data_IF_571809337808
#
_entry.id   IF_571809337808
#
_cell.length_a   1.000
_cell.length_b   1.000
_cell.length_c   1.000
_cell.angle_alpha   90.00
_cell.angle_beta   90.00
_cell.angle_gamma   90.00
#
_symmetry.space_group_name_H-M   'P 1'
#
loop_
_entity.id
_entity.type
_entity.pdbx_description
1 polymer ?
#
# COMPACT_ATOMS: atom_id res chain seq x y z
N UNK A 1 12.64 -16.81 9.82
CA UNK A 1 13.33 -15.49 8.64
C UNK A 1 12.34 -14.98 8.26
N UNK A 2 11.21 -14.39 8.28
CA UNK A 2 10.15 -13.77 7.83
C UNK A 2 9.86 -12.65 7.08
N UNK A 3 9.74 -12.55 5.69
CA UNK A 3 9.92 -11.39 4.61
C UNK A 3 8.50 -10.99 4.31
N UNK A 4 8.29 -9.85 4.47
CA UNK A 4 7.35 -9.01 3.48
C UNK A 4 7.01 -7.94 2.80
N UNK A 5 6.75 -8.43 1.70
CA UNK A 5 6.35 -6.74 0.79
C UNK A 5 5.31 -6.33 0.67
N UNK A 6 5.65 -4.86 1.07
CA UNK A 6 4.32 -4.19 0.68
C UNK A 6 4.66 -3.65 -0.64
N UNK A 7 3.67 -3.45 -1.42
CA UNK A 7 3.12 -2.94 -2.72
C UNK A 7 2.46 -1.84 -2.76
N UNK A 8 2.82 -0.44 -2.73
CA UNK A 8 1.71 0.59 -3.01
C UNK A 8 2.00 1.26 -4.40
N UNK A 9 0.71 1.33 -5.02
CA UNK A 9 0.44 1.83 -6.10
C UNK A 9 0.92 3.87 -5.58
N UNK A 10 1.43 4.47 -6.61
CA UNK A 10 1.73 5.68 -6.42
C UNK A 10 0.56 6.39 -6.39
N UNK A 11 0.46 7.46 -5.62
CA UNK A 11 -0.65 8.53 -5.23
C UNK A 11 -0.12 10.16 -5.26
N UNK A 12 -0.75 10.73 -5.94
CA UNK A 12 -0.25 12.60 -5.81
C UNK A 12 0.01 12.65 -4.89
N UNK A 13 -0.63 12.16 -3.90
CA UNK A 13 0.41 12.73 -2.36
C UNK A 13 1.51 11.58 -1.95
N UNK A 14 2.46 11.19 -2.19
CA UNK A 14 3.72 10.25 -2.04
C UNK A 14 3.25 9.40 -0.24
N UNK A 15 3.96 8.36 -0.04
CA UNK A 15 3.80 8.49 1.17
C UNK A 15 4.79 8.71 1.75
N UNK A 16 4.79 9.16 2.90
CA UNK A 16 6.61 10.09 3.57
C UNK A 16 7.04 8.78 4.34
N UNK A 17 8.44 9.58 4.66
CA UNK A 17 9.13 8.44 5.34
C UNK A 17 8.48 7.66 6.60
N UNK A 18 8.32 8.91 7.60
CA UNK A 18 7.33 8.42 8.34
C UNK A 18 6.77 7.52 8.31
N UNK A 19 5.68 8.18 7.56
CA UNK A 19 4.31 6.46 6.91
C UNK A 19 5.12 5.25 6.93
N UNK A 20 5.91 5.23 5.97
CA UNK A 20 7.03 4.29 5.64
C UNK A 20 7.55 3.38 6.98
N UNK A 21 8.19 4.26 7.84
CA UNK A 21 8.53 3.88 9.25
C UNK A 21 7.64 2.85 9.97
N UNK A 22 6.32 3.65 10.07
CA UNK A 22 4.91 3.15 11.43
C UNK A 22 4.84 1.56 10.12
N UNK A 23 4.63 2.01 8.86
CA UNK A 23 4.16 0.32 8.19
C UNK A 23 5.10 -0.66 8.57
N UNK A 24 6.65 0.07 8.24
CA UNK A 24 7.88 -1.21 8.99
C UNK A 24 7.53 -1.79 10.38
N UNK A 25 7.64 -0.83 11.12
CA UNK A 25 7.50 -0.88 12.38
C UNK A 25 5.90 -1.81 13.13
N UNK A 26 4.71 -1.54 12.32
CA UNK A 26 3.67 -1.97 12.50
C UNK A 26 3.45 -3.26 12.26
N UNK A 27 4.25 -4.13 10.96
CA UNK A 27 4.26 -5.47 10.29
C UNK A 27 5.39 -6.37 11.01
N UNK A 28 5.82 -5.40 11.50
CA UNK A 28 6.90 -6.26 12.30
C UNK A 28 7.08 -6.61 13.44
N UNK A 29 5.95 -5.77 14.18
CA UNK A 29 5.05 -5.97 15.64
C UNK A 29 4.51 -7.37 15.31
N UNK A 30 3.73 -7.27 14.29
CA UNK A 30 2.43 -8.29 13.65
C UNK A 30 3.43 -10.20 13.75
N UNK A 31 4.69 -9.29 13.22
CA UNK A 31 5.03 -11.06 12.93
C UNK A 31 5.65 -11.77 14.31
N UNK A 32 6.20 -10.81 15.16
CA UNK A 32 6.50 -10.64 16.94
C UNK A 32 5.26 -11.43 17.35
N UNK A 33 4.51 -11.03 17.28
CA UNK A 33 2.88 -11.40 18.28
C UNK A 33 2.24 -12.09 17.76
N UNK A 34 1.70 -12.66 16.67
CA UNK A 34 1.09 -13.48 15.55
C UNK A 34 2.15 -14.87 15.69
N UNK A 35 3.27 -15.19 15.26
CA UNK A 35 4.27 -15.87 14.66
C UNK A 35 5.74 -16.06 15.73
N UNK A 36 5.64 -15.85 16.91
CA UNK A 36 6.62 -15.52 17.83
C UNK A 36 8.06 -15.35 17.28
N UNK A 37 8.03 -14.52 16.35
CA UNK A 37 9.23 -14.38 15.59
C UNK A 37 10.21 -13.34 16.40
N UNK A 38 11.33 -13.41 16.35
CA UNK A 38 12.17 -12.22 16.52
C UNK A 38 12.40 -11.05 15.83
N UNK A 39 12.25 -10.20 16.45
CA UNK A 39 11.95 -8.36 15.50
C UNK A 39 13.57 -8.47 14.45
N UNK A 40 14.39 -8.23 15.41
CA UNK A 40 15.56 -8.64 14.07
C UNK A 40 16.22 -9.54 12.86
N UNK A 41 14.66 -10.44 12.73
CA UNK A 41 14.81 -11.47 11.77
C UNK A 41 13.54 -11.57 11.04
N UNK A 42 13.05 -10.55 10.86
CA UNK A 42 11.87 -9.68 10.02
C UNK A 42 12.20 -8.85 9.11
N UNK A 43 12.01 -9.31 8.04
CA UNK A 43 12.72 -8.44 6.50
C UNK A 43 11.12 -7.81 6.35
N UNK A 44 11.49 -6.35 5.82
CA UNK A 44 9.72 -5.49 5.39
C UNK A 44 10.67 -4.93 4.40
N UNK A 45 9.66 -4.40 2.79
CA UNK A 45 10.16 -4.22 1.68
C UNK A 45 8.98 -3.32 1.42
N UNK A 46 9.29 -2.21 0.92
CA UNK A 46 8.28 -1.62 0.53
C UNK A 46 8.56 -0.75 -1.04
N UNK A 47 7.79 -1.11 -1.99
CA UNK A 47 7.79 -0.78 -3.70
C UNK A 47 6.68 -0.16 -3.68
N UNK A 48 7.00 1.39 -4.57
CA UNK A 48 6.25 2.09 -4.86
C UNK A 48 6.22 2.04 -6.64
N UNK A 49 4.90 1.17 -6.76
CA UNK A 49 4.57 0.83 -8.12
C UNK A 49 3.68 2.45 -8.90
N UNK A 50 4.12 2.83 -10.19
CA UNK A 50 3.58 3.64 -10.70
C UNK A 50 2.13 3.27 -11.32
N UNK A 51 0.87 3.93 -10.86
CA UNK A 51 -0.98 3.98 -10.83
C UNK A 51 -1.01 3.15 -12.56
N UNK A 52 -0.37 3.74 -13.12
CA UNK A 52 -0.70 3.01 -14.45
C UNK A 52 -0.47 1.64 -14.75
N UNK A 53 0.96 0.90 -14.26
CA UNK A 53 1.53 -0.22 -13.88
C UNK A 53 0.43 -1.41 -12.79
N UNK A 54 -0.65 -0.47 -12.14
CA UNK A 54 -1.35 -1.13 -10.80
C UNK A 54 -2.84 -1.32 -11.41
N UNK A 55 -3.35 -2.59 -11.87
CA UNK A 55 -4.72 -2.87 -12.14
C UNK A 55 -5.38 -3.60 -11.33
N UNK A 56 -6.80 -3.11 -11.42
CA UNK A 56 -7.85 -3.75 -10.52
C UNK A 56 -9.22 -4.02 -11.38
N UNK A 57 -9.75 -5.39 -11.65
CA UNK A 57 -10.48 -5.79 -12.50
C UNK A 57 -10.44 -5.68 -13.78
N UNK A 58 -9.22 -5.37 -13.80
CA UNK A 58 -8.54 -5.34 -15.77
C UNK A 58 -8.33 -3.70 -15.60
N UNK A 59 -8.66 -3.19 -15.30
CA UNK A 59 -8.45 -1.29 -15.59
C UNK A 59 -7.04 -0.78 -14.82
N UNK A 60 -6.33 -0.23 -15.10
CA UNK A 60 -5.22 0.51 -14.17
C UNK A 60 -6.13 1.48 -13.54
N UNK A 61 -5.16 1.70 -12.13
CA UNK A 61 -5.96 2.38 -10.84
C UNK A 61 -6.56 4.32 -11.52
N UNK A 62 -5.98 4.69 -12.39
CA UNK A 62 -5.99 6.03 -13.11
C UNK A 62 -7.60 6.20 -13.52
N UNK A 63 -7.42 5.03 -14.29
CA UNK A 63 -8.87 4.77 -14.63
C UNK A 63 -9.95 4.61 -13.76
N UNK A 64 -10.18 4.00 -12.71
CA UNK A 64 -10.88 3.79 -11.98
C UNK A 64 -10.86 4.36 -10.77
N UNK A 65 -10.22 5.39 -10.78
CA UNK A 65 -10.36 6.73 -9.79
C UNK A 65 -11.21 7.69 -10.68
N UNK A 66 -10.53 7.92 -11.91
CA UNK A 66 -11.66 8.57 -12.53
C UNK A 66 -12.41 8.16 -12.72
N UNK A 67 -13.03 7.73 -12.82
CA UNK A 67 -14.39 6.82 -13.03
C UNK A 67 -15.42 7.38 -11.66
N UNK A 68 -14.90 6.85 -10.42
CA UNK A 68 -15.39 6.91 -8.74
C UNK A 68 -15.59 8.47 -8.63
N UNK A 69 -14.52 9.58 -8.88
CA UNK A 69 -15.00 10.84 -9.34
C UNK A 69 -15.92 11.33 -9.93
N UNK A 70 -16.45 10.74 -11.11
CA UNK A 70 -17.67 11.05 -12.32
C UNK A 70 -18.57 10.65 -11.24
N UNK A 71 -18.59 9.55 -10.92
CA UNK A 71 -19.65 8.96 -10.25
C UNK A 71 -20.52 9.75 -8.85
N UNK A 72 -19.26 10.64 -8.36
CA UNK A 72 -19.69 10.97 -7.08
C UNK A 72 -20.36 12.44 -7.52
N UNK A 73 -19.77 13.33 -8.75
CA UNK A 73 -20.32 14.52 -8.72
C UNK A 73 -21.43 14.22 -9.71
N UNK A 74 -21.98 12.83 -10.43
CA UNK A 74 -23.55 12.49 -10.71
C UNK A 74 -24.22 12.40 -9.72
N UNK A 75 -23.69 11.98 -8.36
CA UNK A 75 -24.71 11.42 -7.28
C UNK A 75 -24.98 12.72 -6.49
N UNK A 76 -24.31 13.88 -6.92
CA UNK A 76 -24.46 15.27 -6.28
C UNK A 76 -25.05 16.60 -6.55
N UNK A 77 -25.54 16.03 -7.89
CA UNK A 77 -26.34 16.92 -8.77
C UNK A 77 -27.83 16.46 -8.71
#
# INVERSE_FOLDING_TARGET
>A
MPVVNIRLARRAIPTTAEEKAALIRGVTRVMVEVLNKRPESVVVIIDEVEAENWGEGGEPVPVLRARRERAKESNAS
#
